data_IF_613781856967
#
_entry.id   IF_613781856967
#
_cell.length_a   1.000
_cell.length_b   1.000
_cell.length_c   1.000
_cell.angle_alpha   90.00
_cell.angle_beta   90.00
_cell.angle_gamma   90.00
#
_symmetry.space_group_name_H-M   'P 1'
#
loop_
_entity.id
_entity.type
_entity.pdbx_description
1 polymer ?
#
# COMPACT_ATOMS: atom_id res chain seq x y z
N UNK A 1 -35.93 31.06 6.28
CA UNK A 1 -36.27 30.11 5.21
C UNK A 1 -36.21 28.78 5.95
N UNK A 2 -36.97 27.57 6.25
CA UNK A 2 -37.20 26.87 7.07
C UNK A 2 -36.24 25.59 6.94
N UNK A 3 -35.51 25.54 7.89
CA UNK A 3 -34.34 24.67 8.21
C UNK A 3 -35.30 23.14 7.82
N UNK A 4 -34.89 22.29 7.06
CA UNK A 4 -35.28 20.93 7.07
C UNK A 4 -34.39 19.99 7.86
N UNK A 5 -34.74 19.60 9.15
CA UNK A 5 -34.04 18.71 9.49
C UNK A 5 -34.23 16.91 9.05
N UNK A 6 -33.16 17.03 8.19
CA UNK A 6 -33.50 15.39 7.49
C UNK A 6 -32.57 14.94 9.59
N UNK A 7 -33.55 14.04 10.24
CA UNK A 7 -33.23 13.35 11.27
C UNK A 7 -31.76 12.25 10.86
N UNK A 8 -31.05 12.21 11.88
CA UNK A 8 -29.79 11.06 11.97
C UNK A 8 -30.57 10.18 10.99
N UNK A 9 -30.16 9.48 9.80
CA UNK A 9 -31.08 7.78 9.99
C UNK A 9 -30.75 6.59 10.89
N UNK A 10 -31.46 5.85 10.78
CA UNK A 10 -31.35 4.98 11.58
C UNK A 10 -29.90 3.97 11.65
N UNK A 11 -29.19 4.79 12.67
CA UNK A 11 -27.83 3.57 12.35
C UNK A 11 -27.87 2.34 13.07
N UNK A 12 -27.37 1.52 12.26
CA UNK A 12 -27.92 -0.49 12.14
C UNK A 12 -26.90 -0.29 12.88
N UNK A 13 -27.58 -1.37 14.09
CA UNK A 13 -26.99 -1.76 15.15
C UNK A 13 -26.97 -0.88 16.57
N UNK A 14 -28.43 -1.37 17.35
CA UNK A 14 -28.90 -0.46 18.03
C UNK A 14 -28.42 -1.20 19.79
N UNK A 15 -27.12 -0.40 20.08
CA UNK A 15 -27.28 0.12 21.33
C UNK A 15 -27.84 1.53 22.38
N UNK A 16 -28.49 1.17 22.82
CA UNK A 16 -29.05 2.42 24.05
C UNK A 16 -28.13 3.64 23.50
N UNK A 17 -26.85 3.38 23.88
CA UNK A 17 -25.42 4.20 23.77
C UNK A 17 -25.67 5.06 22.05
N UNK A 18 -25.90 4.03 21.11
CA UNK A 18 -25.54 4.67 19.80
C UNK A 18 -26.44 5.98 19.43
N UNK A 19 -27.81 5.66 20.23
CA UNK A 19 -28.77 6.71 19.73
C UNK A 19 -28.56 8.09 20.80
N UNK A 20 -27.74 7.80 21.90
CA UNK A 20 -27.71 8.75 23.00
C UNK A 20 -26.55 9.95 21.84
N UNK A 21 -25.40 9.18 21.70
CA UNK A 21 -24.13 9.47 21.04
C UNK A 21 -24.76 10.63 19.43
N UNK A 22 -25.76 9.54 18.73
CA UNK A 22 -26.37 10.51 17.57
C UNK A 22 -27.26 11.63 18.14
N UNK A 23 -27.68 11.76 18.80
CA UNK A 23 -28.90 12.93 19.65
C UNK A 23 -27.59 14.01 19.98
N UNK A 24 -26.88 13.46 20.85
CA UNK A 24 -25.84 14.50 21.19
C UNK A 24 -25.12 15.59 19.92
N UNK A 25 -24.83 14.23 19.08
CA UNK A 25 -24.08 14.93 17.90
C UNK A 25 -25.25 15.93 17.21
N UNK A 26 -26.60 15.43 16.85
CA UNK A 26 -27.18 16.41 15.92
C UNK A 26 -27.21 17.60 16.94
N UNK A 27 -27.40 17.56 18.42
CA UNK A 27 -27.99 18.83 18.92
C UNK A 27 -26.73 19.62 18.98
N UNK A 28 -25.26 19.04 18.96
CA UNK A 28 -24.04 19.98 18.46
C UNK A 28 -23.74 20.36 17.18
N UNK A 29 -24.33 19.58 16.09
CA UNK A 29 -24.84 20.23 14.63
C UNK A 29 -25.36 21.46 14.78
N UNK A 30 -26.90 21.72 15.61
CA UNK A 30 -27.43 22.23 15.27
C UNK A 30 -27.65 24.03 15.93
N UNK A 31 -26.28 24.17 16.37
CA UNK A 31 -25.77 25.82 17.11
C UNK A 31 -24.14 25.55 16.46
N UNK A 32 -23.89 26.67 16.14
CA UNK A 32 -22.48 26.99 15.47
C UNK A 32 -21.47 27.42 17.01
N UNK A 33 -21.92 27.58 17.43
CA UNK A 33 -20.92 27.74 18.85
C UNK A 33 -20.38 26.52 19.38
N UNK A 34 -21.38 25.29 19.21
CA UNK A 34 -21.17 24.00 20.11
C UNK A 34 -20.44 23.36 18.57
N UNK A 35 -19.95 23.54 17.53
CA UNK A 35 -19.20 22.94 16.31
C UNK A 35 -18.24 22.34 16.96
N UNK A 36 -17.17 22.77 17.73
CA UNK A 36 -15.75 22.86 18.06
C UNK A 36 -16.42 21.32 19.41
N UNK A 37 -17.26 21.52 20.07
CA UNK A 37 -17.72 19.59 20.59
C UNK A 37 -17.98 18.85 19.45
N UNK A 38 -19.18 19.32 18.76
CA UNK A 38 -19.44 18.12 17.98
C UNK A 38 -17.82 17.80 16.77
N UNK A 39 -17.21 18.98 16.40
CA UNK A 39 -15.71 17.91 16.27
C UNK A 39 -14.66 17.17 16.88
N UNK A 40 -14.74 17.54 18.41
CA UNK A 40 -13.99 16.82 19.51
C UNK A 40 -14.92 15.41 19.33
N UNK A 41 -15.83 15.19 19.75
CA UNK A 41 -16.99 14.09 19.65
C UNK A 41 -16.58 13.28 18.42
N UNK A 42 -16.68 13.83 17.14
CA UNK A 42 -16.14 12.99 15.73
C UNK A 42 -14.82 12.36 15.98
N UNK A 43 -14.10 13.24 16.58
CA UNK A 43 -12.17 12.72 16.41
C UNK A 43 -12.30 11.85 16.97
N UNK A 44 -13.18 11.50 18.38
CA UNK A 44 -13.30 10.08 19.29
C UNK A 44 -13.88 8.96 18.55
N UNK A 45 -14.83 9.47 17.40
CA UNK A 45 -15.99 8.21 17.11
C UNK A 45 -14.90 7.87 16.38
N UNK A 46 -14.15 8.74 15.57
CA UNK A 46 -13.15 8.26 14.29
C UNK A 46 -12.09 7.23 14.66
N UNK A 47 -11.98 7.40 16.26
CA UNK A 47 -10.52 6.56 16.22
C UNK A 47 -11.63 5.28 17.12
N UNK A 48 -12.55 5.10 16.98
CA UNK A 48 -13.24 3.86 17.54
C UNK A 48 -13.48 2.74 16.58
N UNK A 49 -13.06 1.70 17.05
CA UNK A 49 -12.80 0.66 15.99
C UNK A 49 -13.86 -0.75 16.41
N UNK A 50 -13.79 -0.90 17.93
CA UNK A 50 -14.72 -1.48 18.61
C UNK A 50 -15.02 -1.25 20.18
N UNK A 51 -16.41 -1.52 20.09
CA UNK A 51 -16.54 -0.88 21.75
C UNK A 51 -16.75 -2.38 22.41
N UNK A 52 -16.15 -2.61 23.13
CA UNK A 52 -16.34 -3.68 24.32
C UNK A 52 -17.37 -3.12 25.15
N UNK A 53 -18.24 -3.50 25.68
CA UNK A 53 -19.35 -3.04 26.30
C UNK A 53 -18.32 -3.38 27.67
N UNK A 54 -17.71 -4.28 28.16
CA UNK A 54 -17.05 -4.11 29.47
C UNK A 54 -16.19 -3.17 29.72
N UNK A 55 -17.27 -1.95 30.15
CA UNK A 55 -16.50 -0.92 31.04
C UNK A 55 -16.39 -1.58 32.33
N UNK A 56 -15.36 -1.86 32.75
CA UNK A 56 -14.68 -1.83 34.32
C UNK A 56 -15.82 -0.60 35.26
N UNK A 57 -16.97 -1.46 35.78
CA UNK A 57 -17.89 -0.87 36.71
C UNK A 57 -17.81 -2.10 37.71
N UNK A 58 -17.06 -1.83 38.94
CA UNK A 58 -16.93 -2.59 39.81
C UNK A 58 -18.07 -2.38 40.89
N UNK A 59 -19.28 -3.20 40.38
CA UNK A 59 -20.26 -3.26 41.11
C UNK A 59 -21.16 -5.04 40.60
N UNK A 60 -21.14 -5.85 41.66
CA UNK A 60 -21.79 -6.85 41.16
C UNK A 60 -23.28 -7.24 41.54
N UNK A 61 -24.06 -7.29 40.36
CA UNK A 61 -25.47 -8.05 40.41
C UNK A 61 -25.90 -8.71 39.17
N UNK A 62 -26.23 -9.64 39.11
CA UNK A 62 -26.96 -10.61 38.54
C UNK A 62 -26.93 -10.47 36.83
N UNK A 63 -26.56 -11.67 36.51
CA UNK A 63 -27.08 -12.55 35.30
C UNK A 63 -27.72 -12.24 34.12
N UNK A 64 -26.70 -12.61 33.43
CA UNK A 64 -27.66 -13.13 32.03
C UNK A 64 -28.68 -12.49 30.85
N UNK A 65 -27.63 -12.06 29.72
CA UNK A 65 -27.78 -12.30 28.15
C UNK A 65 -26.21 -12.05 27.39
N UNK A 66 -25.82 -12.79 27.02
CA UNK A 66 -24.48 -12.74 25.87
C UNK A 66 -24.84 -12.67 25.00
N UNK A 67 -25.35 -11.56 24.52
CA UNK A 67 -25.40 -11.19 23.31
C UNK A 67 -23.57 -10.17 23.12
N UNK A 68 -22.81 -10.55 22.57
CA UNK A 68 -21.49 -9.67 22.17
C UNK A 68 -22.24 -8.74 21.49
N UNK A 69 -22.87 -8.11 21.48
CA UNK A 69 -23.27 -7.02 20.15
C UNK A 69 -22.08 -6.00 19.96
N UNK A 70 -21.20 -6.36 19.45
CA UNK A 70 -20.14 -5.17 18.75
C UNK A 70 -20.86 -4.40 17.87
N UNK A 71 -20.79 -3.18 19.28
CA UNK A 71 -21.07 -1.67 18.24
C UNK A 71 -19.92 -1.57 17.21
N UNK A 72 -21.01 -1.50 15.98
CA UNK A 72 -20.07 -0.70 14.21
C UNK A 72 -20.89 0.51 14.29
N UNK A 73 -20.38 1.77 14.86
CA UNK A 73 -20.69 2.51 14.09
C UNK A 73 -20.52 2.74 12.36
N UNK A 74 -22.02 3.07 11.90
CA UNK A 74 -21.64 2.93 10.30
C UNK A 74 -21.03 4.10 9.96
N UNK A 75 -19.90 4.01 9.39
CA UNK A 75 -18.71 4.76 8.63
C UNK A 75 -19.77 5.64 7.65
N UNK A 76 -20.84 4.75 6.89
CA UNK A 76 -21.55 5.76 5.76
C UNK A 76 -22.27 6.40 5.95
N UNK A 77 -23.48 6.06 7.21
CA UNK A 77 -24.67 6.33 7.70
C UNK A 77 -24.12 8.08 8.28
N UNK A 78 -22.84 8.12 8.71
CA UNK A 78 -22.27 8.92 9.57
C UNK A 78 -21.66 10.29 8.39
N UNK A 79 -21.31 9.91 7.68
CA UNK A 79 -20.90 10.48 6.28
C UNK A 79 -21.77 10.85 5.59
N UNK A 80 -22.63 10.30 5.45
CA UNK A 80 -24.05 11.10 4.77
C UNK A 80 -24.53 11.88 5.27
N UNK A 81 -24.97 11.88 6.81
CA UNK A 81 -25.12 13.01 7.28
C UNK A 81 -24.28 14.05 7.32
N UNK A 82 -23.20 14.47 7.51
CA UNK A 82 -21.80 15.75 7.83
C UNK A 82 -21.86 15.94 6.66
N UNK A 83 -21.59 15.55 5.17
CA UNK A 83 -21.11 15.95 4.14
C UNK A 83 -22.10 16.95 3.22
N UNK A 84 -23.29 16.99 3.68
CA UNK A 84 -24.32 18.49 3.11
C UNK A 84 -23.98 19.41 3.60
N UNK A 85 -23.42 19.27 4.92
CA UNK A 85 -23.95 20.37 5.97
C UNK A 85 -22.73 21.13 6.44
N UNK A 86 -21.57 19.66 6.56
CA UNK A 86 -20.17 20.07 7.20
C UNK A 86 -19.05 19.08 6.82
N UNK A 87 -18.60 19.65 5.15
CA UNK A 87 -17.61 18.71 4.57
C UNK A 87 -16.29 18.68 5.60
N UNK A 88 -15.97 20.06 6.25
CA UNK A 88 -14.81 19.62 6.96
C UNK A 88 -15.03 18.83 7.75
N UNK A 89 -15.72 18.81 8.79
CA UNK A 89 -15.98 17.73 9.67
C UNK A 89 -15.61 16.42 9.15
N UNK A 90 -16.40 16.50 7.78
CA UNK A 90 -16.83 14.91 6.85
C UNK A 90 -15.10 14.17 6.93
N UNK A 91 -14.51 15.69 6.10
CA UNK A 91 -12.92 14.80 5.81
C UNK A 91 -12.25 15.07 7.16
N UNK A 92 -12.50 15.43 7.92
CA UNK A 92 -11.57 15.67 9.59
C UNK A 92 -12.26 14.15 9.96
N UNK A 93 -13.19 13.64 9.99
CA UNK A 93 -13.46 12.64 10.53
C UNK A 93 -12.70 11.03 9.57
N UNK A 94 -13.38 10.95 8.16
CA UNK A 94 -12.36 10.13 6.99
C UNK A 94 -10.74 9.91 7.32
N UNK A 95 -10.24 10.96 7.70
CA UNK A 95 -8.80 11.49 7.70
C UNK A 95 -8.71 10.81 8.75
N UNK A 96 -9.05 10.56 10.17
CA UNK A 96 -8.94 10.11 11.03
C UNK A 96 -8.93 8.87 11.12
N UNK A 97 -10.19 7.98 10.36
CA UNK A 97 -10.67 6.64 10.56
C UNK A 97 -9.31 6.08 10.30
N UNK A 98 -8.95 6.70 8.85
CA UNK A 98 -7.97 5.98 7.27
C UNK A 98 -6.53 6.03 7.98
N UNK A 99 -6.18 7.54 8.38
CA UNK A 99 -4.79 7.09 9.29
C UNK A 99 -4.54 7.06 10.52
N UNK A 100 -5.41 6.77 11.65
CA UNK A 100 -5.60 6.66 12.83
C UNK A 100 -6.09 5.15 13.18
N UNK A 101 -7.47 5.01 12.40
CA UNK A 101 -8.09 3.79 13.34
C UNK A 101 -7.60 2.40 11.98
N UNK A 102 -7.06 2.88 11.17
CA UNK A 102 -6.52 1.97 9.93
C UNK A 102 -7.20 1.66 8.73
N UNK A 103 -8.74 1.88 8.69
CA UNK A 103 -9.39 1.93 7.92
C UNK A 103 -8.84 1.66 6.39
N UNK A 104 -9.02 0.08 6.08
CA UNK A 104 -8.29 -0.37 5.00
C UNK A 104 -9.97 -0.39 3.73
N UNK A 105 -10.93 0.72 3.41
CA UNK A 105 -12.31 0.31 2.56
C UNK A 105 -11.51 1.67 1.58
N UNK A 106 -11.54 0.91 0.43
CA UNK A 106 -10.67 1.64 -0.87
C UNK A 106 -12.50 2.61 -0.80
N UNK A 107 -13.56 2.63 -1.27
CA UNK A 107 -14.51 3.60 -1.34
C UNK A 107 -14.73 4.76 -0.36
N UNK A 108 -13.36 4.75 1.45
CA UNK A 108 -13.31 5.89 2.01
C UNK A 108 -11.98 6.47 1.51
N UNK A 109 -11.43 5.82 0.79
CA UNK A 109 -9.86 6.27 0.50
C UNK A 109 -10.38 7.03 -0.55
N UNK A 110 -11.15 6.83 -1.73
CA UNK A 110 -11.74 7.78 -2.25
C UNK A 110 -12.40 8.77 -2.19
N UNK A 111 -13.54 8.36 -1.58
CA UNK A 111 -14.04 9.72 -1.20
C UNK A 111 -13.80 10.68 -0.27
N UNK A 112 -12.20 10.51 0.63
CA UNK A 112 -11.55 11.36 1.18
C UNK A 112 -10.73 12.55 0.32
N UNK A 113 -9.85 11.67 -1.09
CA UNK A 113 -9.40 12.75 -1.87
C UNK A 113 -10.25 13.06 -2.57
N UNK A 114 -11.23 13.17 -2.48
CA UNK A 114 -12.47 13.69 -3.94
C UNK A 114 -12.87 14.31 -2.92
N UNK A 115 -13.34 14.70 -1.76
CA UNK A 115 -13.77 15.33 -0.75
C UNK A 115 -12.65 16.30 -0.58
N UNK A 116 -11.21 16.09 -0.23
CA UNK A 116 -10.34 16.66 0.00
C UNK A 116 -10.17 17.92 -1.42
N UNK A 117 -10.22 17.31 -2.99
CA UNK A 117 -9.82 18.41 -3.62
C UNK A 117 -11.31 19.03 -3.76
N UNK A 118 -12.27 19.01 -3.65
CA UNK A 118 -13.41 19.88 -3.63
C UNK A 118 -13.04 21.03 -2.55
N UNK A 119 -12.82 20.69 -1.53
CA UNK A 119 -12.62 21.69 -0.26
C UNK A 119 -11.11 22.49 -0.82
N UNK A 120 -10.23 21.74 -1.34
CA UNK A 120 -9.10 22.61 -2.18
C UNK A 120 -9.40 24.08 -2.86
N UNK A 121 -10.25 23.66 -4.11
CA UNK A 121 -11.00 24.36 -4.73
C UNK A 121 -11.79 25.50 -4.05
N UNK A 122 -13.18 25.21 -3.40
CA UNK A 122 -13.61 25.99 -2.55
C UNK A 122 -12.58 27.21 -1.72
N UNK A 123 -11.73 26.72 -1.26
CA UNK A 123 -10.92 27.49 -0.05
C UNK A 123 -10.23 28.40 -1.31
N UNK A 124 -9.67 28.21 -2.74
CA UNK A 124 -9.29 29.20 -3.33
C UNK A 124 -10.45 29.91 -3.60
N UNK A 125 -11.22 29.64 -4.40
CA UNK A 125 -12.07 30.29 -4.59
C UNK A 125 -12.84 31.15 -3.52
N UNK A 126 -12.58 31.12 -2.52
CA UNK A 126 -13.09 31.55 -0.99
C UNK A 126 -12.06 32.32 -0.61
N UNK A 127 -10.82 32.58 -1.32
CA UNK A 127 -9.03 32.70 -1.04
C UNK A 127 -8.68 33.11 0.25
N UNK A 128 -9.34 31.86 0.90
CA UNK A 128 -9.14 31.70 2.58
C UNK A 128 -7.42 30.87 2.55
N UNK A 129 -6.49 32.02 2.43
CA UNK A 129 -5.27 31.91 2.49
C UNK A 129 -4.58 30.43 3.69
N UNK A 130 -5.19 30.69 4.76
CA UNK A 130 -5.15 29.99 5.88
C UNK A 130 -5.02 28.52 5.56
N UNK A 131 -6.40 28.35 5.50
CA UNK A 131 -7.37 26.81 4.90
C UNK A 131 -7.03 26.37 3.59
N UNK A 132 -6.34 27.10 3.14
CA UNK A 132 -5.86 26.49 1.52
C UNK A 132 -4.23 26.03 1.70
N UNK A 133 -3.49 26.85 2.65
CA UNK A 133 -2.35 26.25 2.77
C UNK A 133 -2.23 24.61 3.64
N UNK A 134 -3.39 24.74 4.57
CA UNK A 134 -3.53 23.70 5.50
C UNK A 134 -4.32 22.68 4.59
N UNK A 135 -5.16 22.96 3.56
CA UNK A 135 -5.84 21.58 2.64
C UNK A 135 -4.67 21.18 1.80
N UNK A 136 -3.51 21.92 0.88
CA UNK A 136 -2.67 21.80 0.40
C UNK A 136 -2.19 20.71 1.16
N UNK A 137 -1.23 21.07 2.23
CA UNK A 137 -0.68 19.77 3.18
C UNK A 137 -1.38 18.83 3.08
N UNK A 138 -2.51 18.47 3.88
CA UNK A 138 -3.37 17.50 3.48
C UNK A 138 -3.38 16.43 2.94
N UNK A 139 -4.12 17.31 1.74
CA UNK A 139 -4.38 16.44 0.60
C UNK A 139 -2.73 15.95 0.34
N UNK A 140 -1.86 16.48 0.01
CA UNK A 140 -0.76 16.27 -0.56
C UNK A 140 0.10 14.84 0.44
N UNK A 141 -0.69 14.94 1.67
CA UNK A 141 0.06 14.05 2.46
C UNK A 141 -1.07 12.56 2.05
N UNK A 142 -2.09 12.84 1.96
CA UNK A 142 -3.12 11.62 1.63
C UNK A 142 -3.07 11.28 0.26
N UNK A 143 -2.57 11.87 -0.89
CA UNK A 143 -1.84 11.55 -2.10
C UNK A 143 -0.56 10.75 -2.11
N UNK A 144 0.38 10.82 -1.28
CA UNK A 144 1.57 9.84 -0.75
C UNK A 144 1.37 9.05 -0.21
N UNK A 145 0.56 8.44 0.68
CA UNK A 145 -0.02 7.10 1.58
C UNK A 145 -1.01 6.64 0.81
N UNK A 146 -2.01 6.74 0.24
CA UNK A 146 -3.28 6.05 -0.43
C UNK A 146 -2.89 5.52 -1.61
N UNK A 147 -2.92 4.60 -2.17
CA UNK A 147 -2.73 3.82 -3.39
C UNK A 147 -3.90 3.88 -3.96
N UNK A 148 -5.05 3.73 -3.66
CA UNK A 148 -6.36 3.87 -4.48
C UNK A 148 -7.29 5.25 -4.07
N UNK A 149 -7.20 5.98 -5.38
CA UNK A 149 -8.07 6.89 -5.11
C UNK A 149 -7.96 7.70 -6.40
N UNK A 150 -8.35 6.42 -7.52
CA UNK A 150 -9.57 7.19 -8.52
C UNK A 150 -8.16 8.54 -9.54
N UNK A 151 -7.42 8.85 -9.26
CA UNK A 151 -6.11 9.74 -9.70
C UNK A 151 -6.34 10.24 -10.88
N UNK A 152 -6.94 9.34 -12.22
CA UNK A 152 -7.71 9.97 -13.14
C UNK A 152 -8.83 10.84 -12.73
N UNK A 153 -9.62 10.87 -12.27
CA UNK A 153 -11.05 11.88 -11.98
C UNK A 153 -10.04 12.95 -11.31
N UNK A 154 -9.90 12.90 -10.13
CA UNK A 154 -8.91 13.63 -9.27
C UNK A 154 -8.57 14.70 -10.19
N UNK A 155 -7.29 14.28 -11.28
CA UNK A 155 -6.92 15.58 -12.69
C UNK A 155 -7.63 15.78 -13.57
N UNK A 156 -8.11 15.16 -13.80
CA UNK A 156 -9.39 15.64 -14.65
C UNK A 156 -10.43 17.03 -14.33
N UNK A 157 -11.27 16.55 -12.88
CA UNK A 157 -11.52 17.47 -11.64
C UNK A 157 -10.68 19.03 -11.31
N UNK A 158 -9.25 18.63 -11.17
CA UNK A 158 -8.37 19.49 -11.26
C UNK A 158 -8.10 20.77 -12.52
N UNK A 159 -8.14 19.97 -13.53
CA UNK A 159 -8.01 20.23 -15.09
C UNK A 159 -9.04 20.91 -15.25
N UNK A 160 -10.13 20.26 -14.89
CA UNK A 160 -11.49 21.41 -15.48
C UNK A 160 -11.98 22.96 -14.25
N UNK A 161 -11.02 22.96 -13.40
CA UNK A 161 -11.06 24.21 -12.34
C UNK A 161 -10.67 25.31 -13.14
N UNK A 162 -11.15 26.47 -12.99
CA UNK A 162 -10.99 28.10 -13.08
C UNK A 162 -8.95 28.80 -12.49
N UNK A 163 -9.29 27.72 -11.74
CA UNK A 163 -7.63 28.34 -10.88
C UNK A 163 -6.51 27.42 -10.91
N UNK A 164 -6.85 26.69 -11.70
CA UNK A 164 -5.74 25.54 -12.41
C UNK A 164 -4.19 25.65 -11.95
N UNK A 165 -4.11 27.05 -12.40
CA UNK A 165 -2.45 27.74 -11.82
C UNK A 165 -1.75 27.47 -10.82
N UNK A 166 -3.15 27.68 -10.01
CA UNK A 166 -2.25 27.74 -8.55
C UNK A 166 -2.15 26.38 -7.92
N UNK A 167 -2.60 24.90 -8.62
CA UNK A 167 -2.28 23.98 -7.93
C UNK A 167 -1.49 23.23 -8.66
N UNK A 168 0.14 24.14 -8.93
CA UNK A 168 1.02 23.05 -9.88
C UNK A 168 1.82 21.80 -9.35
N UNK A 169 1.81 22.17 -8.19
CA UNK A 169 2.30 21.13 -7.19
C UNK A 169 1.46 19.67 -7.08
N UNK A 170 -0.25 20.23 -6.87
CA UNK A 170 -1.03 18.73 -7.13
C UNK A 170 -1.13 17.93 -8.02
N UNK A 171 -1.12 18.96 -9.10
CA UNK A 171 -1.12 18.50 -10.81
C UNK A 171 -0.07 17.58 -10.77
N UNK A 172 1.14 18.42 -10.95
CA UNK A 172 2.60 17.28 -10.65
C UNK A 172 1.98 15.96 -10.06
N UNK A 173 1.82 16.14 -8.52
CA UNK A 173 1.66 14.86 -7.75
C UNK A 173 0.68 13.94 -8.21
N UNK A 174 -0.08 14.23 -8.84
CA UNK A 174 -1.21 13.31 -9.30
C UNK A 174 -0.84 13.16 -10.67
N UNK A 175 0.02 13.38 -11.53
CA UNK A 175 0.63 12.80 -12.53
C UNK A 175 1.71 11.87 -12.38
N UNK A 176 2.71 12.16 -11.48
CA UNK A 176 3.55 11.13 -11.03
C UNK A 176 2.90 9.93 -10.67
N UNK A 177 1.81 10.00 -9.95
CA UNK A 177 0.80 8.74 -9.03
C UNK A 177 0.44 8.20 -10.46
N UNK A 178 0.05 8.59 -11.50
CA UNK A 178 -0.35 7.79 -12.54
C UNK A 178 0.99 7.19 -14.09
N UNK A 179 1.87 7.42 -13.28
CA UNK A 179 3.57 7.25 -13.96
C UNK A 179 3.34 8.47 -15.23
N UNK A 180 2.45 9.03 -15.53
CA UNK A 180 2.68 10.17 -16.63
C UNK A 180 4.27 11.21 -16.01
N UNK A 181 5.66 11.10 -16.23
CA UNK A 181 6.41 11.54 -16.03
C UNK A 181 6.57 12.33 -16.96
N UNK A 182 6.34 12.62 -18.36
CA UNK A 182 6.82 13.30 -19.60
C UNK A 182 6.11 14.26 -19.49
N UNK A 183 4.72 14.50 -18.61
CA UNK A 183 3.84 15.49 -18.93
C UNK A 183 4.39 16.25 -17.68
N UNK A 184 4.73 15.39 -16.15
CA UNK A 184 4.60 16.17 -15.25
C UNK A 184 6.32 17.22 -14.86
N UNK A 185 7.17 16.45 -15.77
CA UNK A 185 8.47 17.55 -15.92
C UNK A 185 8.76 18.26 -17.38
N UNK A 186 8.07 18.40 -17.92
CA UNK A 186 7.91 19.45 -18.92
C UNK A 186 7.30 20.58 -18.16
N UNK A 187 6.11 20.27 -17.24
CA UNK A 187 5.81 21.47 -16.52
C UNK A 187 6.46 22.22 -15.93
N UNK A 188 7.55 21.33 -15.02
CA UNK A 188 8.63 21.77 -14.02
C UNK A 188 9.52 22.51 -14.37
N UNK A 189 10.12 22.07 -15.70
CA UNK A 189 11.21 22.26 -16.78
C UNK A 189 10.64 23.17 -17.43
N UNK A 190 9.98 23.12 -18.19
CA UNK A 190 9.88 23.98 -19.51
C UNK A 190 8.90 25.37 -19.60
N UNK A 191 7.88 24.75 -18.20
CA UNK A 191 6.98 25.80 -18.37
C UNK A 191 7.66 26.69 -17.00
N UNK A 192 7.93 26.24 -15.99
CA UNK A 192 8.18 27.01 -14.51
C UNK A 192 9.67 26.99 -14.48
N UNK A 193 10.72 26.36 -15.29
CA UNK A 193 12.25 26.59 -15.03
C UNK A 193 12.74 26.13 -14.23
N UNK A 194 12.09 25.41 -12.89
CA UNK A 194 12.30 25.46 -11.48
C UNK A 194 13.11 23.77 -11.40
N UNK A 195 14.24 23.66 -11.61
CA UNK A 195 14.90 22.62 -11.96
C UNK A 195 14.90 21.77 -10.10
N UNK A 196 15.13 22.47 -9.18
CA UNK A 196 14.78 22.01 -8.15
C UNK A 196 13.33 21.62 -7.80
N UNK A 197 12.27 22.27 -7.94
CA UNK A 197 11.19 21.47 -8.06
C UNK A 197 10.74 20.25 -8.70
N UNK A 198 11.44 19.83 -9.83
CA UNK A 198 11.91 18.71 -10.62
C UNK A 198 12.29 17.34 -9.86
N UNK A 199 13.93 17.92 -9.17
CA UNK A 199 14.88 16.82 -8.72
C UNK A 199 13.87 16.50 -7.24
N UNK A 200 13.41 17.80 -6.57
CA UNK A 200 11.95 16.79 -5.63
C UNK A 200 10.92 16.20 -5.88
N UNK A 201 10.22 16.35 -7.19
CA UNK A 201 9.41 15.59 -7.78
C UNK A 201 9.88 13.91 -7.96
N UNK A 202 11.19 14.24 -8.43
CA UNK A 202 12.31 12.75 -8.83
C UNK A 202 12.19 12.08 -7.48
N UNK A 203 13.04 12.50 -6.66
CA UNK A 203 12.66 12.34 -5.22
C UNK A 203 11.35 11.48 -4.47
N UNK A 204 10.49 12.23 -5.02
CA UNK A 204 9.10 11.93 -3.81
C UNK A 204 8.97 10.66 -4.83
N UNK A 205 8.75 10.08 -6.36
CA UNK A 205 8.15 9.43 -6.80
C UNK A 205 9.34 8.19 -6.54
N UNK A 206 10.35 8.23 -6.67
CA UNK A 206 11.65 6.98 -6.21
C UNK A 206 11.03 6.65 -4.83
N UNK A 207 10.81 7.84 -3.74
CA UNK A 207 10.78 6.44 -2.74
C UNK A 207 9.23 6.24 -2.62
N UNK A 208 8.16 6.97 -3.41
CA UNK A 208 6.77 5.83 -3.58
C UNK A 208 7.37 4.73 -4.16
N UNK A 209 7.81 4.07 -4.95
CA UNK A 209 8.42 3.07 -5.81
C UNK A 209 9.15 1.87 -4.96
N UNK A 210 9.88 2.97 -3.88
CA UNK A 210 10.65 2.15 -3.10
C UNK A 210 9.97 1.54 -1.98
N UNK A 211 8.80 2.41 -1.28
CA UNK A 211 8.11 1.74 -0.36
C UNK A 211 6.61 0.98 -0.91
N UNK A 212 6.77 0.76 -2.40
CA UNK A 212 5.85 -0.34 -3.28
C UNK A 212 6.67 -1.40 -3.35
N UNK A 213 7.97 -1.19 -3.63
CA UNK A 213 8.49 -2.70 -3.48
C UNK A 213 9.06 -3.02 -2.44
N UNK A 214 9.35 -2.70 -1.09
CA UNK A 214 8.91 -3.14 -0.06
C UNK A 214 7.99 -3.75 0.87
N UNK A 215 6.57 -3.01 0.05
CA UNK A 215 5.48 -3.84 0.46
C UNK A 215 5.36 -5.17 -0.15
N UNK A 216 5.33 -4.85 -1.74
CA UNK A 216 5.49 -6.02 -2.64
C UNK A 216 6.33 -7.18 -2.05
N UNK A 217 7.29 -7.34 -1.72
CA UNK A 217 8.28 -7.90 -1.49
C UNK A 217 8.29 -8.55 -0.30
N UNK A 218 7.65 -7.72 0.62
CA UNK A 218 7.12 -8.52 2.59
C UNK A 218 6.17 -9.65 1.88
N UNK A 219 5.12 -9.08 1.21
CA UNK A 219 4.12 -9.64 1.04
C UNK A 219 4.29 -11.18 0.45
N UNK A 220 5.31 -11.12 -0.49
CA UNK A 220 6.00 -11.95 -1.42
C UNK A 220 6.29 -13.48 -0.17
N UNK A 221 7.31 -12.73 0.73
CA UNK A 221 7.51 -13.43 2.02
C UNK A 221 6.68 -14.14 2.80
N UNK A 222 5.62 -13.56 3.00
CA UNK A 222 4.30 -14.31 3.63
C UNK A 222 3.02 -15.34 2.98
N UNK A 223 3.41 -15.01 1.51
CA UNK A 223 2.24 -16.21 1.00
C UNK A 223 3.16 -17.46 -0.03
N UNK A 224 4.53 -17.79 0.50
CA UNK A 224 4.75 -19.00 0.37
C UNK A 224 4.11 -20.19 0.63
N UNK A 225 3.12 -20.75 1.38
CA UNK A 225 2.72 -22.01 1.74
C UNK A 225 1.55 -22.00 0.81
N UNK A 226 0.99 -21.38 0.06
CA UNK A 226 -0.17 -22.10 -0.80
C UNK A 226 0.80 -22.88 -2.81
N UNK A 227 0.88 -23.88 -2.55
CA UNK A 227 1.31 -24.31 -3.71
C UNK A 227 0.18 -24.56 -4.98
N UNK A 228 0.41 -23.24 -5.66
CA UNK A 228 0.20 -23.23 -7.26
C UNK A 228 1.71 -23.43 -8.04
N UNK A 229 1.57 -24.30 -8.67
CA UNK A 229 3.04 -24.57 -9.67
C UNK A 229 2.51 -23.45 -10.83
N UNK A 230 2.07 -22.15 -10.91
CA UNK A 230 2.36 -21.31 -11.98
C UNK A 230 3.35 -20.46 -11.56
N UNK A 231 4.28 -20.52 -11.74
CA UNK A 231 5.86 -19.77 -11.19
C UNK A 231 5.93 -18.99 -13.15
N UNK A 232 5.00 -18.41 -13.27
CA UNK A 232 5.84 -17.42 -14.61
C UNK A 232 7.08 -17.07 -14.00
N UNK A 233 7.76 -17.05 -14.71
CA UNK A 233 9.48 -16.37 -14.67
C UNK A 233 8.54 -14.93 -14.80
N UNK A 234 9.74 -14.44 -13.61
CA UNK A 234 9.40 -12.66 -13.31
C UNK A 234 9.78 -12.39 -14.78
N UNK A 235 8.36 -11.90 -15.25
CA UNK A 235 8.21 -11.50 -16.24
C UNK A 235 8.71 -9.75 -16.69
N UNK A 236 9.35 -10.13 -17.35
CA UNK A 236 9.88 -9.09 -17.97
C UNK A 236 9.50 -8.03 -18.58
N UNK A 237 8.49 -7.74 -17.89
CA UNK A 237 7.26 -6.10 -17.95
C UNK A 237 9.07 -5.31 -18.38
N UNK A 238 8.89 -4.81 -19.11
CA UNK A 238 9.61 -3.56 -19.84
C UNK A 238 9.15 -2.28 -17.83
N UNK A 239 10.79 -2.20 -17.96
CA UNK A 239 10.56 -1.78 -16.61
C UNK A 239 10.66 -0.30 -17.08
N UNK A 240 8.94 0.03 -16.49
CA UNK A 240 8.44 1.62 -16.76
C UNK A 240 9.86 2.57 -16.42
N UNK A 241 9.83 3.56 -17.19
CA UNK A 241 11.11 4.56 -16.90
C UNK A 241 11.13 5.04 -15.98
N UNK A 242 12.08 4.92 -15.04
CA UNK A 242 12.17 6.18 -14.34
C UNK A 242 12.56 7.55 -14.02
N UNK A 243 11.70 8.01 -13.05
CA UNK A 243 11.74 9.39 -13.32
C UNK A 243 12.78 10.14 -13.76
N UNK A 244 13.78 9.46 -13.10
CA UNK A 244 15.10 10.35 -13.05
C UNK A 244 15.84 10.24 -14.79
N UNK A 245 15.57 9.12 -15.32
CA UNK A 245 15.44 8.39 -17.06
C UNK A 245 14.76 9.46 -17.39
N UNK A 246 13.28 10.13 -17.48
CA UNK A 246 13.09 10.70 -17.84
C UNK A 246 13.32 12.49 -18.42
N UNK A 247 13.86 12.91 -17.02
CA UNK A 247 14.71 14.11 -16.35
C UNK A 247 15.25 14.60 -17.61
N UNK A 248 16.61 13.29 -17.17
CA UNK A 248 17.52 13.39 -17.38
C UNK A 248 17.58 13.28 -19.60
N UNK A 249 16.84 12.60 -20.00
CA UNK A 249 16.62 12.52 -21.70
C UNK A 249 15.71 13.74 -22.26
N UNK A 250 14.73 14.46 -21.08
CA UNK A 250 14.34 15.89 -21.30
C UNK A 250 15.08 16.52 -21.34
N UNK A 251 16.20 17.06 -20.08
CA UNK A 251 17.76 17.72 -20.37
C UNK A 251 18.28 17.54 -21.67
N UNK A 252 18.54 16.63 -21.86
CA UNK A 252 20.32 16.38 -22.69
C UNK A 252 19.54 16.58 -24.37
N UNK A 253 17.65 16.15 -24.50
CA UNK A 253 17.57 16.68 -25.36
C UNK A 253 16.94 18.35 -25.85
N UNK A 254 17.18 18.84 -24.82
CA UNK A 254 17.28 20.14 -25.19
C UNK A 254 18.30 21.13 -25.97
N UNK A 255 17.60 22.50 -25.88
CA UNK A 255 18.58 23.08 -26.86
C UNK A 255 18.76 24.37 -26.23
N UNK A 256 18.47 24.19 -24.80
CA UNK A 256 18.70 25.17 -23.87
C UNK A 256 20.46 25.06 -23.14
N UNK A 257 21.33 25.60 -23.17
CA UNK A 257 22.92 25.41 -22.91
C UNK A 257 22.81 25.39 -21.28
N UNK A 258 21.70 26.44 -20.18
CA UNK A 258 21.67 26.09 -19.12
C UNK A 258 21.22 24.27 -18.57
N UNK A 259 20.07 24.46 -19.28
CA UNK A 259 19.52 23.04 -19.21
C UNK A 259 21.00 21.84 -19.45
N UNK A 260 21.39 21.76 -20.02
CA UNK A 260 22.71 21.01 -20.57
C UNK A 260 23.83 21.16 -19.49
N UNK A 261 24.00 22.16 -18.85
CA UNK A 261 24.92 22.07 -18.00
C UNK A 261 24.37 21.93 -16.46
N UNK A 262 23.47 21.62 -16.53
CA UNK A 262 22.33 21.01 -15.20
C UNK A 262 22.31 19.58 -15.23
N UNK A 263 22.40 18.97 -16.60
CA UNK A 263 22.29 17.56 -16.84
C UNK A 263 23.39 16.95 -16.83
N UNK A 264 24.83 17.62 -16.85
CA UNK A 264 25.98 17.22 -16.32
C UNK A 264 25.97 17.27 -14.74
N UNK A 265 25.19 18.32 -13.98
CA UNK A 265 25.61 17.79 -12.46
C UNK A 265 25.00 16.77 -11.93
N UNK A 266 23.62 16.44 -12.57
CA UNK A 266 22.98 15.53 -12.68
C UNK A 266 23.41 14.03 -12.70
N UNK A 267 24.67 13.69 -13.87
CA UNK A 267 24.93 12.67 -14.32
C UNK A 267 26.01 12.23 -13.38
N UNK A 268 26.52 13.30 -12.34
CA UNK A 268 27.70 13.30 -11.49
C UNK A 268 26.91 13.00 -10.40
N UNK A 269 25.67 12.86 -10.34
CA UNK A 269 24.75 12.57 -9.35
C UNK A 269 24.70 10.88 -8.99
N UNK A 270 24.72 10.35 -7.63
CA UNK A 270 23.95 8.99 -7.37
C UNK A 270 22.56 8.89 -7.55
N UNK A 271 22.16 8.60 -8.55
CA UNK A 271 20.73 8.59 -8.58
C UNK A 271 20.55 6.81 -8.94
N UNK A 272 19.43 6.23 -8.21
CA UNK A 272 19.04 4.68 -7.73
C UNK A 272 18.36 4.65 -8.68
N UNK A 273 18.23 2.98 -9.50
CA UNK A 273 17.29 2.75 -10.23
C UNK A 273 17.96 3.47 -11.86
N UNK A 274 18.75 4.12 -12.25
CA UNK A 274 18.65 5.19 -13.28
C UNK A 274 18.56 3.62 -14.72
N UNK A 275 18.05 4.07 -15.58
CA UNK A 275 18.57 3.04 -16.68
C UNK A 275 19.70 3.75 -17.47
N UNK A 276 20.28 3.58 -16.96
CA UNK A 276 22.13 4.07 -18.00
C UNK A 276 21.86 3.65 -19.68
N UNK A 277 21.09 2.63 -20.02
CA UNK A 277 21.01 2.31 -21.63
C UNK A 277 19.67 3.67 -22.10
N UNK A 278 18.76 3.52 -21.46
CA UNK A 278 18.23 4.26 -22.44
C UNK A 278 18.84 6.37 -21.95
N UNK A 279 19.49 6.50 -21.12
CA UNK A 279 19.68 7.75 -20.97
C UNK A 279 21.11 7.29 -22.06
N UNK A 280 22.08 6.59 -22.18
CA UNK A 280 23.32 6.62 -23.20
C UNK A 280 22.87 6.64 -24.95
N UNK A 281 21.47 6.29 -24.76
CA UNK A 281 21.11 6.94 -26.33
C UNK A 281 20.52 7.61 -26.56
N UNK A 282 20.53 9.02 -25.77
CA UNK A 282 20.21 10.20 -25.73
C UNK A 282 21.17 11.08 -25.81
N UNK A 283 22.62 9.99 -25.67
CA UNK A 283 23.92 11.36 -25.45
C UNK A 283 23.95 12.15 -26.91
N UNK A 284 24.13 13.33 -26.81
CA UNK A 284 24.86 13.71 -28.06
C UNK A 284 26.07 13.39 -28.98
N UNK A 285 26.39 13.04 -30.53
CA UNK A 285 27.21 12.35 -31.23
C UNK A 285 28.70 13.24 -30.57
N UNK A 286 28.08 14.71 -30.54
CA UNK A 286 29.49 15.99 -30.50
C UNK A 286 29.58 16.03 -29.34
N UNK A 287 29.18 14.93 -27.70
CA UNK A 287 29.59 15.38 -26.70
C UNK A 287 31.10 15.32 -26.21
N UNK A 288 32.16 15.94 -26.07
CA UNK A 288 33.22 15.03 -25.29
C UNK A 288 32.90 14.79 -24.28
N UNK A 289 33.78 13.77 -24.11
CA UNK A 289 34.07 13.02 -22.36
C UNK A 289 35.20 13.66 -21.40
N UNK A 290 33.63 14.63 -21.41
CA UNK A 290 34.39 15.23 -20.00
C UNK A 290 34.71 14.56 -18.82
N UNK A 291 34.99 15.16 -17.60
CA UNK A 291 34.79 14.10 -16.32
C UNK A 291 33.86 13.82 -15.52
N UNK A 292 32.59 14.84 -16.03
CA UNK A 292 31.25 14.17 -15.76
C UNK A 292 31.19 13.06 -16.17
N UNK A 293 30.98 12.70 -17.92
CA UNK A 293 30.68 11.90 -18.59
C UNK A 293 31.43 10.31 -17.93
N UNK A 294 32.66 10.82 -18.10
CA UNK A 294 33.77 9.65 -17.63
C UNK A 294 32.77 8.88 -16.39
N UNK A 295 32.89 9.95 -14.99
CA UNK A 295 32.06 9.58 -13.85
C UNK A 295 31.06 8.67 -14.23
N UNK A 296 29.87 9.17 -15.12
CA UNK A 296 28.57 8.74 -15.11
C UNK A 296 28.90 7.48 -15.95
N UNK A 297 29.65 6.89 -16.88
CA UNK A 297 29.73 5.76 -17.85
C UNK A 297 30.90 4.73 -16.78
N UNK A 298 31.82 5.31 -15.96
CA UNK A 298 32.30 3.95 -14.93
C UNK A 298 31.60 3.88 -13.75
N UNK A 299 30.67 4.45 -13.15
CA UNK A 299 29.24 4.54 -12.71
C UNK A 299 28.79 3.32 -13.27
N UNK A 300 27.83 4.04 -14.52
CA UNK A 300 27.26 2.90 -15.15
C UNK A 300 27.90 1.36 -15.85
N UNK A 301 29.01 1.05 -15.85
CA UNK A 301 29.65 0.20 -15.98
C UNK A 301 29.89 -1.04 -14.65
N UNK A 302 29.97 0.10 -13.93
CA UNK A 302 30.19 -1.10 -12.56
C UNK A 302 29.15 -0.96 -11.51
N UNK A 303 28.14 -0.47 -12.14
CA UNK A 303 26.43 -1.07 -11.61
C UNK A 303 25.81 -2.28 -12.02
N UNK A 304 26.07 -1.80 -13.43
CA UNK A 304 25.72 -2.91 -14.57
C UNK A 304 26.42 -4.08 -14.25
N UNK A 305 28.04 -4.20 -13.43
CA UNK A 305 28.37 -5.33 -13.98
C UNK A 305 28.18 -5.86 -12.55
N UNK A 306 27.96 -4.94 -11.17
CA UNK A 306 27.34 -5.75 -10.25
C UNK A 306 26.08 -6.39 -10.36
N UNK A 307 25.38 -5.64 -10.89
CA UNK A 307 23.77 -6.53 -11.25
C UNK A 307 23.92 -7.67 -11.97
N UNK A 308 24.57 -7.86 -12.96
CA UNK A 308 24.65 -9.01 -13.54
C UNK A 308 25.65 -10.33 -12.97
N UNK A 309 26.36 -9.52 -11.96
CA UNK A 309 27.21 -10.88 -11.08
C UNK A 309 26.46 -11.28 -9.90
N UNK A 310 25.84 -10.55 -9.32
CA UNK A 310 24.64 -10.97 -8.34
C UNK A 310 23.69 -11.57 -8.44
N UNK A 311 23.12 -11.06 -9.93
CA UNK A 311 22.24 -12.34 -10.21
C UNK A 311 22.58 -13.43 -11.01
N UNK A 312 23.99 -13.57 -11.53
CA UNK A 312 24.40 -14.96 -11.89
C UNK A 312 24.53 -15.84 -10.75
N UNK A 313 24.77 -15.06 -8.97
CA UNK A 313 25.44 -15.63 -7.78
C UNK A 313 24.17 -16.41 -7.50
N UNK A 314 23.22 -15.29 -7.73
CA UNK A 314 21.99 -15.70 -6.78
C UNK A 314 21.18 -16.50 -7.75
N UNK A 315 20.85 -16.81 -9.06
CA UNK A 315 20.91 -18.08 -10.39
C UNK A 315 21.59 -19.12 -9.57
N UNK A 316 23.20 -19.36 -9.50
CA UNK A 316 23.94 -20.23 -9.06
C UNK A 316 23.23 -21.45 -8.17
N UNK A 317 23.03 -20.35 -6.97
CA UNK A 317 22.72 -20.43 -5.36
C UNK A 317 21.80 -21.07 -5.57
N UNK A 318 20.61 -20.63 -6.06
CA UNK A 318 19.37 -21.14 -6.09
C UNK A 318 19.08 -22.83 -7.15
N UNK A 319 20.21 -22.70 -8.25
CA UNK A 319 20.45 -23.82 -8.85
C UNK A 319 20.53 -24.99 -7.71
N UNK A 320 21.91 -24.52 -7.30
CA UNK A 320 22.75 -25.56 -6.97
C UNK A 320 21.86 -26.28 -4.87
N UNK A 321 20.95 -25.34 -4.52
CA UNK A 321 19.81 -25.63 -3.76
C UNK A 321 18.78 -26.45 -4.27
N UNK A 322 18.44 -26.51 -5.06
CA UNK A 322 17.23 -26.70 -6.08
C UNK A 322 17.50 -28.49 -6.37
N UNK A 323 19.01 -28.40 -7.15
CA UNK A 323 19.66 -29.65 -6.60
C UNK A 323 19.70 -30.54 -6.26
N UNK A 324 20.49 -29.83 -4.52
CA UNK A 324 20.55 -30.06 -3.40
C UNK A 324 19.40 -31.08 -2.91
N UNK A 325 18.18 -30.21 -2.93
CA UNK A 325 17.04 -30.99 -2.13
C UNK A 325 16.40 -31.84 -3.44
N UNK A 326 16.84 -31.71 -4.78
CA UNK A 326 16.16 -33.13 -5.75
C UNK A 326 16.99 -34.32 -5.01
N UNK A 327 18.15 -33.94 -5.40
CA UNK A 327 19.47 -35.08 -4.64
C UNK A 327 18.89 -35.80 -3.28
N UNK A 328 18.73 -35.33 -2.38
CA UNK A 328 17.99 -35.44 -1.53
C UNK A 328 16.71 -35.96 -1.29
N UNK A 329 15.75 -35.86 -1.90
CA UNK A 329 14.23 -36.35 -2.05
C UNK A 329 14.41 -37.51 -2.86
N UNK A 330 15.98 -37.65 -3.75
CA UNK A 330 16.00 -38.99 -4.28
C UNK A 330 16.63 -39.97 -3.61
N UNK A 331 17.61 -39.52 -2.84
CA UNK A 331 17.95 -40.35 -1.74
C UNK A 331 17.00 -40.52 -0.55
N UNK A 332 15.90 -39.87 0.01
CA UNK A 332 14.96 -40.24 0.45
C UNK A 332 13.96 -41.18 -0.20
N UNK A 333 13.91 -41.25 -1.30
CA UNK A 333 12.41 -42.15 -1.80
C UNK A 333 13.44 -43.56 -2.10
N UNK A 334 14.90 -43.60 -2.15
CA UNK A 334 15.60 -45.07 -2.51
C UNK A 334 15.95 -45.50 -0.87
N UNK A 335 15.56 -45.10 0.03
CA UNK A 335 15.09 -45.80 1.23
C UNK A 335 13.85 -46.05 2.09
N UNK A 336 13.02 -46.10 0.61
CA UNK A 336 11.75 -46.17 0.59
C UNK A 336 10.91 -46.97 1.53
N UNK A 337 10.70 -46.62 2.86
CA UNK A 337 9.58 -47.22 4.01
C UNK A 337 8.83 -47.61 2.98
N UNK A 338 8.48 -48.86 2.88
CA UNK A 338 7.56 -50.00 2.39
C UNK A 338 5.92 -49.79 3.37
N UNK A 339 5.38 -48.84 3.10
CA UNK A 339 4.30 -48.72 4.02
C UNK A 339 3.33 -49.32 2.72
N UNK A 340 2.65 -50.49 2.87
CA UNK A 340 2.48 -51.43 2.24
C UNK A 340 0.85 -50.72 2.70
N UNK A 341 -0.60 -51.22 1.52
CA UNK A 341 -1.45 -51.05 1.52
C UNK A 341 -2.36 -51.31 3.18
N UNK A 342 -1.70 -52.57 3.76
CA UNK A 342 -2.35 -53.40 4.77
C UNK A 342 -1.56 -52.62 6.61
N UNK A 343 -0.98 -51.39 5.99
CA UNK A 343 -0.28 -50.41 7.08
C UNK A 343 -1.48 -49.82 7.88
N UNK A 344 -1.24 -50.19 8.91
CA UNK A 344 -2.48 -49.38 10.23
C UNK A 344 -2.10 -48.47 11.22
N UNK A 345 -2.68 -47.67 11.57
CA UNK A 345 -1.76 -46.63 12.53
C UNK A 345 -2.35 -47.44 14.05
N UNK A 346 -1.06 -47.03 14.65
CA UNK A 346 -0.78 -47.78 16.11
C UNK A 346 -2.30 -47.40 17.08
N UNK A 347 -2.55 -46.12 17.14
CA UNK A 347 -3.54 -45.79 17.95
C UNK A 347 -4.59 -45.50 17.63
N UNK A 348 -5.06 -45.16 16.01
CA UNK A 348 -6.73 -45.56 15.52
C UNK A 348 -7.03 -46.68 14.83
N UNK A 349 -6.15 -47.18 14.40
CA UNK A 349 -5.96 -48.82 13.55
C UNK A 349 -6.87 -48.48 12.40
N UNK A 350 -6.73 -47.20 11.92
CA UNK A 350 -7.48 -47.09 10.73
C UNK A 350 -6.16 -47.36 9.79
N UNK A 351 -6.43 -47.74 8.48
CA UNK A 351 -5.20 -48.15 7.31
C UNK A 351 -4.93 -46.62 6.97
N UNK A 352 -3.68 -46.34 6.94
CA UNK A 352 -2.89 -45.03 6.46
C UNK A 352 -3.50 -43.90 5.99
N UNK A 353 -4.31 -44.37 4.70
CA UNK A 353 -5.43 -43.90 3.74
C UNK A 353 -6.18 -43.39 3.77
N UNK A 354 -6.96 -43.64 4.99
CA UNK A 354 -8.62 -43.28 5.68
C UNK A 354 -8.72 -42.01 5.38
N UNK A 355 -7.67 -40.99 5.10
CA UNK A 355 -7.57 -39.48 4.89
C UNK A 355 -7.14 -39.08 3.37
N UNK A 356 -7.28 -40.00 2.66
CA UNK A 356 -6.88 -39.55 1.12
C UNK A 356 -6.04 -40.79 0.13
N UNK A 357 -6.19 -40.81 -0.93
CA UNK A 357 -5.16 -41.64 -1.65
C UNK A 357 -3.82 -41.56 -2.42
N UNK A 358 -3.23 -39.63 -1.79
CA UNK A 358 -2.10 -39.52 -2.31
C UNK A 358 -0.95 -38.55 -1.58
N UNK A 359 -1.38 -39.05 -0.25
CA UNK A 359 -0.23 -39.60 0.83
C UNK A 359 -0.30 -40.10 1.94
N UNK A 360 -0.01 -41.14 2.12
CA UNK A 360 -0.12 -41.13 3.17
C UNK A 360 0.40 -40.49 4.40
N UNK A 361 -0.34 -40.07 5.46
CA UNK A 361 0.47 -38.92 6.10
C UNK A 361 0.25 -39.76 7.75
N UNK A 362 1.36 -40.02 7.48
CA UNK A 362 1.65 -41.18 8.37
C UNK A 362 3.14 -41.12 9.09
N UNK A 363 3.62 -41.38 10.28
CA UNK A 363 5.06 -41.05 10.85
C UNK A 363 5.32 -42.39 11.52
N UNK A 364 6.78 -42.89 11.02
CA UNK A 364 7.13 -44.20 11.82
C UNK A 364 7.65 -43.94 13.15
N UNK A 365 7.08 -44.74 13.96
CA UNK A 365 7.67 -44.87 15.18
C UNK A 365 9.02 -45.56 15.80
N UNK A 366 9.08 -46.85 15.09
CA UNK A 366 10.38 -47.63 15.13
C UNK A 366 10.70 -48.59 14.33
N UNK A 367 11.66 -48.97 13.46
CA UNK A 367 12.23 -49.97 12.56
C UNK A 367 12.04 -51.09 13.30
N UNK A 368 12.39 -51.18 14.59
CA UNK A 368 13.31 -52.52 15.13
C UNK A 368 11.87 -54.04 15.18
N UNK A 369 10.22 -53.54 14.52
CA UNK A 369 9.73 -54.55 13.98
C UNK A 369 9.14 -54.66 12.64
N UNK A 370 8.72 -55.47 12.36
CA UNK A 370 8.03 -55.84 11.24
C UNK A 370 6.69 -56.41 11.20
N UNK A 371 5.91 -55.85 11.12
CA UNK A 371 5.64 -54.58 10.11
C UNK A 371 5.87 -53.63 10.95
N UNK A 372 6.58 -52.31 10.18
CA UNK A 372 6.95 -51.04 11.06
C UNK A 372 6.02 -50.62 12.05
N UNK A 373 5.69 -50.08 13.16
CA UNK A 373 4.88 -49.26 13.60
C UNK A 373 4.89 -47.76 12.98
N UNK A 374 3.69 -47.79 12.22
CA UNK A 374 3.07 -46.19 11.78
C UNK A 374 1.97 -45.67 12.61
N UNK A 375 2.13 -44.31 12.49
CA UNK A 375 1.29 -43.55 12.76
C UNK A 375 0.72 -42.70 12.62
N UNK A 376 -0.97 -41.91 12.45
CA UNK A 376 -1.09 -41.04 11.46
C UNK A 376 -0.65 -39.51 12.39
N UNK A 377 -0.31 -38.42 11.53
CA UNK A 377 0.26 -37.49 11.81
C UNK A 377 -0.52 -36.77 13.06
N UNK A 378 -1.93 -36.36 13.01
CA UNK A 378 -2.75 -36.36 14.19
C UNK A 378 -2.92 -36.84 14.93
N UNK A 379 -2.67 -38.36 14.68
CA UNK A 379 -2.63 -39.70 16.03
C UNK A 379 -1.44 -39.06 16.91
N UNK A 380 -0.32 -38.67 16.38
CA UNK A 380 1.24 -38.11 17.09
C UNK A 380 0.93 -37.48 17.88
N UNK A 381 0.41 -36.38 17.90
CA UNK A 381 -0.20 -35.29 18.42
C UNK A 381 -0.97 -35.36 20.08
N UNK A 382 -1.70 -36.33 19.52
CA UNK A 382 -2.97 -36.61 21.03
C UNK A 382 -2.39 -37.49 21.62
N UNK A 383 -1.18 -38.40 21.20
CA UNK A 383 -0.18 -39.34 22.22
C UNK A 383 0.56 -38.50 23.14
N UNK A 384 0.76 -37.54 23.13
CA UNK A 384 1.50 -37.12 24.53
C UNK A 384 3.17 -37.16 23.82
N UNK A 385 3.80 -37.78 22.85
CA UNK A 385 5.20 -38.13 22.64
C UNK A 385 6.01 -37.24 21.92
N UNK A 386 6.14 -36.17 21.94
CA UNK A 386 6.40 -34.87 21.35
C UNK A 386 6.39 -33.99 22.75
#
# INVERSE_FOLDING_TARGET
>A
KAVSTVPLGTFVGYTVYAEIVARHLDGFLASAESLPLADALIRHLACITSWNGTGSSSHPTASTLSTNEEFALSTDALINCLLPRYPDLAENYLWLRIFKAGDKESSHHTLLAELQLQLLLRYAESKNEEKLTWQRLRFRYTLSRLEDCQTEKLLESLKSSSSIHLFTEEYVTLLGKLKKYDEALEVLVLKQKDIGAALRFCASCTSIEMHQRLVENSTLWNHQENGDQTSKPLNTENPKPNVYTVLLKLLLTSNDPSLLEQSKKLLEMEIPFLDFAEVLKVFPDNWQIDPAVSTFLTKAIKTTLTRESKSNIEFGLVSEIASASRAEAAASIAHGLLVTDASKCLQCHLPLNAYGDVRPFGCILSHEYSPPSVMHLHCLQASGIL
#
